data_IF_307266744456
#
_entry.id   IF_307266744456
#
_cell.length_a   1.000
_cell.length_b   1.000
_cell.length_c   1.000
_cell.angle_alpha   90.00
_cell.angle_beta   90.00
_cell.angle_gamma   90.00
#
_symmetry.space_group_name_H-M   'P 1'
#
loop_
_entity.id
_entity.type
_entity.pdbx_description
1 polymer ?
#
# COMPACT_ATOMS: atom_id res chain seq x y z
N UNK A 1 18.34 -1.40 6.82
CA UNK A 1 18.14 -2.54 6.19
C UNK A 1 18.95 -2.72 4.90
N UNK A 2 18.58 -1.26 3.47
CA UNK A 2 19.09 -1.00 2.04
C UNK A 2 20.48 -0.60 2.74
N UNK A 3 21.43 0.14 3.20
CA UNK A 3 22.80 0.04 3.52
C UNK A 3 23.35 -1.27 3.58
N UNK A 4 22.88 -2.16 4.54
CA UNK A 4 23.16 -3.63 4.90
C UNK A 4 23.18 -4.53 3.45
N UNK A 5 22.16 -4.25 3.02
CA UNK A 5 21.47 -5.50 1.48
C UNK A 5 22.87 -4.53 0.27
N UNK A 6 22.66 -3.39 0.41
CA UNK A 6 23.91 -2.75 -0.70
C UNK A 6 25.63 -3.06 0.01
N UNK A 7 25.78 -3.22 0.96
CA UNK A 7 27.32 -4.01 1.13
C UNK A 7 27.66 -5.00 1.12
N UNK A 8 25.81 -5.81 1.18
CA UNK A 8 26.46 -7.61 0.80
C UNK A 8 26.62 -7.79 -0.33
N UNK A 9 25.75 -7.06 -1.57
CA UNK A 9 25.49 -7.50 -2.81
C UNK A 9 25.82 -5.83 -3.49
N UNK A 10 27.50 -5.30 -3.70
CA UNK A 10 27.88 -3.92 -4.42
C UNK A 10 27.25 -4.46 -5.99
N UNK A 11 27.18 -3.61 -6.10
CA UNK A 11 27.11 -3.11 -8.03
C UNK A 11 25.37 -3.94 -7.95
N UNK A 12 24.84 -4.35 -7.89
CA UNK A 12 23.46 -5.22 -7.68
C UNK A 12 22.15 -4.18 -7.93
N UNK A 13 21.70 -4.03 -8.57
CA UNK A 13 20.62 -3.05 -8.65
C UNK A 13 19.22 -3.67 -7.78
N UNK A 14 19.00 -2.49 -6.67
CA UNK A 14 17.90 -2.59 -5.77
C UNK A 14 16.75 -2.11 -6.22
N UNK A 15 15.51 -2.68 -5.74
CA UNK A 15 14.31 -2.63 -5.79
C UNK A 15 13.42 -2.60 -4.76
N UNK A 16 12.43 -1.67 -4.58
CA UNK A 16 11.88 -1.93 -3.74
C UNK A 16 10.29 -2.28 -3.39
N UNK A 17 9.46 -3.57 -2.95
CA UNK A 17 8.18 -3.64 -3.49
C UNK A 17 7.58 -3.08 -2.25
N UNK A 18 6.51 -2.83 -2.43
CA UNK A 18 5.51 -1.92 -1.03
C UNK A 18 4.00 -2.50 -1.69
N UNK A 19 3.32 -3.46 -0.55
CA UNK A 19 2.10 -4.11 -0.77
C UNK A 19 0.94 -3.54 0.30
N UNK A 20 -0.36 -3.08 -0.01
CA UNK A 20 -1.06 -2.35 0.82
C UNK A 20 -0.75 -1.37 1.89
N UNK A 21 -0.53 -2.15 3.33
CA UNK A 21 0.23 -1.02 4.22
C UNK A 21 0.98 -0.61 3.76
N UNK A 22 2.00 -1.45 3.46
CA UNK A 22 3.75 -1.50 2.31
C UNK A 22 3.75 -0.29 1.63
N UNK A 23 3.07 -0.45 0.65
CA UNK A 23 2.87 0.83 -0.22
C UNK A 23 2.86 1.85 0.45
N UNK A 24 1.91 2.32 1.61
CA UNK A 24 1.87 3.97 2.03
C UNK A 24 3.34 4.33 2.83
N UNK A 25 4.38 3.46 3.39
CA UNK A 25 5.71 3.05 3.57
C UNK A 25 6.42 3.27 3.14
N UNK A 26 6.34 2.30 1.62
CA UNK A 26 7.29 2.49 0.48
C UNK A 26 7.33 4.00 0.22
N UNK A 27 6.29 4.61 -0.36
CA UNK A 27 5.79 5.87 -0.42
C UNK A 27 6.76 7.13 -0.35
N UNK A 28 6.83 6.63 1.32
CA UNK A 28 7.73 7.34 2.17
C UNK A 28 8.72 7.49 2.34
N UNK A 29 8.98 5.86 2.40
CA UNK A 29 10.48 5.72 2.31
C UNK A 29 11.43 6.38 0.76
N UNK A 30 10.63 6.05 -0.56
CA UNK A 30 11.13 7.02 -1.67
C UNK A 30 11.21 8.30 -1.22
N UNK A 31 10.41 9.02 -0.37
CA UNK A 31 10.82 10.60 -0.56
C UNK A 31 12.07 10.93 0.42
N UNK A 32 12.44 10.00 0.81
CA UNK A 32 13.81 9.91 2.47
C UNK A 32 15.04 9.48 1.79
N UNK A 33 14.42 8.31 1.28
CA UNK A 33 15.86 7.42 0.60
C UNK A 33 15.58 6.51 -0.70
N UNK A 34 14.58 7.53 -1.46
CA UNK A 34 14.79 7.06 -2.84
C UNK A 34 15.70 6.83 -4.07
N UNK A 35 16.89 7.76 -3.18
CA UNK A 35 18.11 7.89 -4.11
C UNK A 35 18.86 6.53 -4.23
N UNK A 36 18.54 6.03 -3.07
CA UNK A 36 19.68 4.64 -3.02
C UNK A 36 18.83 3.16 -3.73
N UNK A 37 17.81 3.59 -4.32
CA UNK A 37 17.20 2.51 -5.38
C UNK A 37 17.30 2.97 -6.81
N UNK A 38 17.06 1.63 -7.44
CA UNK A 38 17.11 1.61 -8.58
C UNK A 38 15.45 1.73 -9.16
N UNK A 39 14.77 1.46 -8.69
CA UNK A 39 13.37 1.60 -8.72
C UNK A 39 11.89 1.09 -7.46
N UNK A 40 10.81 1.34 -7.56
CA UNK A 40 10.23 0.56 -6.64
C UNK A 40 8.56 0.16 -7.33
N UNK A 41 8.18 -0.69 -6.69
CA UNK A 41 6.97 -1.63 -7.16
C UNK A 41 5.65 -1.26 -5.76
N UNK A 42 4.55 -0.27 -6.14
CA UNK A 42 3.44 -0.06 -5.41
C UNK A 42 2.55 -0.35 -5.64
N UNK A 43 2.05 -1.56 -4.90
CA UNK A 43 0.78 -2.25 -5.50
C UNK A 43 -0.07 -2.55 -4.37
N UNK A 44 -1.60 -2.61 -4.78
CA UNK A 44 -2.83 -2.18 -3.76
C UNK A 44 -2.65 -0.95 -2.81
N UNK A 45 -1.92 -0.31 -3.15
CA UNK A 45 -2.01 1.41 -2.82
C UNK A 45 -3.33 1.93 -2.90
N UNK A 46 -3.73 3.33 -2.01
CA UNK A 46 -4.93 4.10 -1.91
C UNK A 46 -4.44 5.45 -2.30
N UNK A 47 -5.62 6.62 -1.81
CA UNK A 47 -5.42 7.65 -1.84
C UNK A 47 -6.39 8.21 -0.54
N UNK A 48 -6.90 8.35 0.23
CA UNK A 48 -7.62 7.97 1.62
C UNK A 48 -7.91 10.05 1.51
N UNK A 49 -9.04 10.24 1.28
CA UNK A 49 -9.24 11.85 2.04
C UNK A 49 -8.52 12.14 3.15
N UNK A 50 -7.71 13.58 2.75
CA UNK A 50 -7.31 13.87 4.25
C UNK A 50 -7.75 14.26 5.09
N UNK A 51 -9.04 14.48 5.16
CA UNK A 51 -10.07 14.78 6.58
C UNK A 51 -10.05 13.56 7.00
N UNK A 52 -10.98 12.83 6.54
CA UNK A 52 -10.92 11.37 7.16
C UNK A 52 -9.65 10.79 7.66
N UNK A 53 -8.58 10.76 6.53
CA UNK A 53 -7.28 9.94 7.85
C UNK A 53 -6.69 10.75 9.24
N UNK A 54 -7.01 12.01 9.00
CA UNK A 54 -7.04 13.21 9.96
C UNK A 54 -8.05 12.70 11.73
N UNK A 55 -9.45 13.09 10.89
CA UNK A 55 -10.17 12.02 12.02
C UNK A 55 -9.70 10.98 12.91
N UNK A 56 -9.48 9.75 11.52
CA UNK A 56 -9.54 8.69 12.62
C UNK A 56 -7.79 8.81 13.22
N UNK A 57 -6.89 9.57 12.45
CA UNK A 57 -5.58 9.64 13.89
C UNK A 57 -6.34 10.19 15.18
N UNK A 58 -7.02 10.88 15.11
CA UNK A 58 -7.68 11.93 16.30
C UNK A 58 -7.86 11.14 17.23
N UNK A 59 -9.02 10.17 16.61
CA UNK A 59 -9.81 9.01 17.16
C UNK A 59 -8.90 8.15 18.30
N UNK A 60 -7.71 7.90 17.36
CA UNK A 60 -6.94 6.65 17.95
C UNK A 60 -6.10 7.23 19.43
N UNK A 61 -5.95 8.87 19.22
CA UNK A 61 -5.29 9.69 20.02
C UNK A 61 -6.51 9.52 21.50
N UNK A 62 -7.63 10.02 20.89
CA UNK A 62 -8.37 10.28 22.40
C UNK A 62 -8.88 8.65 23.05
N UNK A 63 -9.22 7.40 22.51
CA UNK A 63 -8.95 6.86 22.56
C UNK A 63 -7.97 6.07 23.60
N UNK A 64 -6.52 6.64 23.34
CA UNK A 64 -5.44 6.23 23.80
C UNK A 64 -4.94 6.89 25.25
N UNK A 65 -5.95 8.16 25.34
CA UNK A 65 -6.05 8.47 26.70
C UNK A 65 -6.94 7.95 27.48
N UNK A 66 -7.47 6.88 27.35
CA UNK A 66 -8.55 6.28 28.43
C UNK A 66 -8.56 5.10 27.99
N UNK A 67 -7.54 4.22 27.50
CA UNK A 67 -6.99 2.89 26.96
C UNK A 67 -5.69 2.46 27.19
N UNK A 68 -5.01 3.75 27.35
CA UNK A 68 -3.63 3.20 26.86
C UNK A 68 -3.59 3.01 25.06
N UNK A 69 -1.84 3.63 24.89
CA UNK A 69 -1.37 3.06 23.06
C UNK A 69 -1.32 1.90 23.06
N UNK A 70 -1.11 0.71 23.65
CA UNK A 70 -1.09 -0.81 23.37
C UNK A 70 -2.35 -1.05 23.34
N UNK A 71 -3.59 -0.73 23.48
CA UNK A 71 -4.87 -0.97 23.34
C UNK A 71 -5.20 -1.53 21.80
N UNK A 72 -6.13 -2.53 21.65
CA UNK A 72 -6.32 -3.21 20.59
C UNK A 72 -7.81 -2.65 20.28
N UNK A 73 -8.26 -1.77 19.75
CA UNK A 73 -9.98 -1.07 19.55
C UNK A 73 -10.41 -2.07 18.31
N UNK A 74 -11.25 -3.17 18.26
CA UNK A 74 -12.31 -3.45 17.33
C UNK A 74 -12.79 -2.53 16.54
N UNK A 75 -13.17 -1.23 17.47
CA UNK A 75 -13.82 -0.08 16.43
C UNK A 75 -12.85 0.30 15.67
N UNK A 76 -11.65 0.99 15.66
CA UNK A 76 -10.77 1.54 15.00
C UNK A 76 -10.45 0.62 13.82
N UNK A 77 -10.54 -0.55 14.11
CA UNK A 77 -10.20 -1.78 12.88
C UNK A 77 -11.13 -1.79 11.95
N UNK A 78 -12.87 -2.39 12.91
CA UNK A 78 -13.62 -2.50 11.61
C UNK A 78 -14.38 -0.95 11.24
N UNK A 79 -13.73 0.04 11.29
CA UNK A 79 -14.21 1.20 10.79
C UNK A 79 -12.78 1.77 9.91
N UNK A 80 -11.93 0.99 9.85
CA UNK A 80 -10.75 0.83 8.70
C UNK A 80 -11.14 0.27 7.78
N UNK A 81 -12.04 -0.93 7.80
CA UNK A 81 -12.43 -1.74 6.61
C UNK A 81 -13.76 -1.64 6.38
N UNK A 82 -14.13 -0.34 6.66
CA UNK A 82 -15.86 -0.81 6.38
C UNK A 82 -16.02 0.23 5.42
N UNK A 83 -16.98 -1.21 4.82
CA UNK A 83 -17.63 -1.07 2.97
C UNK A 83 -16.53 -1.60 2.00
N UNK A 84 -15.65 -2.31 2.46
CA UNK A 84 -14.73 -2.62 1.55
C UNK A 84 -15.10 -4.56 1.13
N UNK A 85 -16.14 -4.76 1.46
CA UNK A 85 -16.76 -6.04 0.93
C UNK A 85 -18.77 -5.46 0.36
N UNK A 86 -18.66 -3.92 0.01
CA UNK A 86 -19.93 -3.73 -0.31
C UNK A 86 -19.94 -4.45 -2.12
N UNK A 87 -20.86 -5.21 -2.48
CA UNK A 87 -20.93 -5.62 -3.24
C UNK A 87 -20.53 -6.81 -3.74
N UNK A 88 -20.23 -7.44 -2.75
CA UNK A 88 -19.24 -8.89 -2.99
C UNK A 88 -20.49 -10.06 -2.45
N UNK A 89 -19.77 -10.85 -2.31
CA UNK A 89 -20.52 -12.32 -2.03
C UNK A 89 -20.56 -12.77 -0.75
N UNK A 90 -20.19 -11.58 0.71
CA UNK A 90 -20.37 -11.81 1.81
C UNK A 90 -20.07 -12.73 2.88
N UNK A 91 -19.33 -13.72 1.73
CA UNK A 91 -19.22 -15.03 1.96
C UNK A 91 -18.34 -14.69 3.76
N UNK A 92 -17.37 -13.95 3.49
CA UNK A 92 -16.67 -13.60 4.82
C UNK A 92 -16.59 -12.24 4.99
N UNK A 93 -15.65 -11.92 6.14
CA UNK A 93 -15.70 -10.61 6.44
C UNK A 93 -14.45 -10.05 5.67
N UNK A 94 -13.42 -10.81 4.22
CA UNK A 94 -12.44 -10.21 3.91
C UNK A 94 -12.24 -10.53 2.84
N UNK A 95 -13.71 -10.86 1.77
CA UNK A 95 -13.38 -11.32 0.33
C UNK A 95 -13.54 -10.39 -0.26
N UNK A 96 -12.93 -9.32 -0.20
CA UNK A 96 -12.47 -8.23 -0.74
C UNK A 96 -10.91 -8.16 -1.37
N UNK A 97 -10.56 -9.12 -0.46
CA UNK A 97 -9.17 -9.23 -0.44
C UNK A 97 -8.83 -10.02 -1.88
N UNK A 98 -9.61 -11.19 -2.55
CA UNK A 98 -8.80 -12.16 -3.42
C UNK A 98 -10.30 -12.29 -3.83
N UNK A 99 -10.63 -12.83 -5.65
CA UNK A 99 -11.49 -13.80 -6.27
C UNK A 99 -11.42 -15.23 -5.55
N UNK A 100 -10.15 -15.62 -5.32
CA UNK A 100 -9.63 -17.10 -4.98
C UNK A 100 -10.14 -17.27 -3.66
N UNK A 101 -11.39 -17.78 -3.54
CA UNK A 101 -11.60 -18.22 -2.40
C UNK A 101 -10.81 -18.97 -0.95
N UNK A 102 -10.06 -19.77 -1.97
CA UNK A 102 -9.14 -20.78 -1.11
C UNK A 102 -7.56 -20.05 -0.16
N UNK A 103 -7.74 -18.66 -1.06
CA UNK A 103 -6.27 -17.68 -0.51
C UNK A 103 -7.06 -16.72 0.88
N UNK A 104 -8.32 -16.83 0.24
CA UNK A 104 -9.10 -15.68 1.52
C UNK A 104 -8.96 -16.86 3.01
N UNK A 105 -9.55 -17.93 2.67
CA UNK A 105 -9.51 -19.05 3.74
C UNK A 105 -7.83 -18.87 4.18
N UNK A 106 -7.26 -19.33 3.49
CA UNK A 106 -5.49 -19.25 4.19
C UNK A 106 -5.18 -18.34 4.77
N UNK A 107 -5.37 -17.17 4.43
CA UNK A 107 -5.75 -15.16 5.15
C UNK A 107 -5.83 -15.36 6.23
N UNK A 108 -7.45 -15.83 6.57
CA UNK A 108 -8.66 -15.61 7.67
C UNK A 108 -7.83 -17.18 8.26
N UNK A 109 -7.58 -18.37 7.77
CA UNK A 109 -6.28 -19.54 8.91
C UNK A 109 -5.74 -19.01 9.44
N UNK A 110 -4.05 -17.72 9.22
CA UNK A 110 -3.06 -17.15 9.08
C UNK A 110 -3.44 -16.26 10.79
N UNK A 111 -3.10 -16.22 11.68
CA UNK A 111 -3.65 -15.73 12.93
C UNK A 111 -1.79 -14.39 13.02
N UNK A 112 -0.97 -14.21 11.79
CA UNK A 112 0.15 -13.55 11.61
C UNK A 112 -1.00 -12.52 10.56
N UNK A 113 -2.03 -12.87 10.07
CA UNK A 113 -2.56 -11.91 8.97
C UNK A 113 -3.92 -11.14 9.70
N UNK A 114 -4.68 -12.25 10.92
CA UNK A 114 -5.72 -11.75 11.66
C UNK A 114 -5.69 -11.00 12.52
N UNK A 115 -4.83 -10.47 13.47
CA UNK A 115 -4.72 -9.72 14.41
C UNK A 115 -5.07 -8.55 14.45
N UNK A 116 -5.41 -7.73 15.20
CA UNK A 116 -5.74 -6.35 15.48
C UNK A 116 -5.16 -5.02 16.06
N UNK A 117 -4.28 -4.62 15.26
CA UNK A 117 -3.37 -3.13 15.55
C UNK A 117 -3.74 -2.82 16.87
N UNK A 118 -2.53 -2.13 17.63
CA UNK A 118 -2.69 -1.16 18.06
C UNK A 118 -3.45 -0.55 17.92
N UNK A 119 -3.54 0.83 18.92
CA UNK A 119 -3.87 2.12 18.97
C UNK A 119 -2.65 2.89 18.41
N UNK A 120 -1.86 2.84 19.04
CA UNK A 120 -0.24 3.25 18.64
C UNK A 120 -0.05 2.86 16.89
N UNK A 121 -0.26 1.64 16.18
CA UNK A 121 -0.17 1.22 15.41
C UNK A 121 -0.93 1.99 14.11
N UNK A 122 -2.06 2.14 14.32
CA UNK A 122 -2.98 2.69 13.65
C UNK A 122 -2.65 4.16 13.43
N UNK A 123 -2.64 5.24 15.23
CA UNK A 123 -1.86 6.50 14.80
C UNK A 123 -0.37 6.76 13.90
N UNK A 124 0.45 5.64 14.11
CA UNK A 124 1.36 5.64 13.21
C UNK A 124 1.05 5.79 11.96
N UNK A 125 0.27 4.57 11.66
CA UNK A 125 -0.10 4.62 10.12
C UNK A 125 -0.85 5.68 9.27
N UNK A 126 -1.76 5.95 10.06
CA UNK A 126 -2.30 7.47 9.95
C UNK A 126 -1.96 8.09 9.59
N UNK A 127 -0.51 8.92 10.80
CA UNK A 127 0.22 10.15 10.82
C UNK A 127 1.17 10.06 9.65
N UNK A 128 1.44 8.42 8.96
CA UNK A 128 2.50 8.37 7.79
C UNK A 128 1.54 8.93 6.03
N UNK A 129 0.40 8.01 6.57
CA UNK A 129 -0.89 8.81 5.63
C UNK A 129 -1.15 9.94 5.12
N UNK A 130 -0.42 10.81 5.98
CA UNK A 130 -0.98 12.19 5.94
C UNK A 130 0.17 12.99 5.41
N UNK A 131 1.59 12.48 5.88
CA UNK A 131 2.83 13.20 5.13
C UNK A 131 2.35 13.36 3.54
N UNK A 132 1.91 11.76 3.31
CA UNK A 132 1.53 11.46 1.53
C UNK A 132 0.53 12.97 0.66
N UNK A 133 0.01 13.64 2.06
CA UNK A 133 -0.58 14.76 1.63
C UNK A 133 0.06 16.18 1.39
N UNK A 134 1.44 16.01 1.72
CA UNK A 134 2.24 17.26 2.18
C UNK A 134 2.90 17.29 0.60
N UNK A 135 2.67 18.27 -0.48
CA UNK A 135 3.55 18.53 -1.72
C UNK A 135 5.30 18.68 -1.44
N UNK A 136 5.20 19.20 0.13
CA UNK A 136 6.63 19.74 -0.08
C UNK A 136 7.82 17.97 0.45
N UNK A 137 6.66 17.73 1.05
CA UNK A 137 7.42 15.67 1.93
C UNK A 137 7.31 14.96 0.53
N UNK A 138 6.64 15.12 -0.60
CA UNK A 138 6.81 14.24 -1.79
C UNK A 138 7.60 14.98 -3.15
N UNK A 139 8.13 16.44 -2.80
CA UNK A 139 8.88 16.70 -3.53
C UNK A 139 10.34 16.25 -3.32
N UNK A 140 10.35 15.66 -2.15
CA UNK A 140 11.82 14.84 -2.09
C UNK A 140 12.14 13.83 -2.47
N UNK A 141 10.72 13.39 -3.02
CA UNK A 141 11.22 12.21 -3.88
C UNK A 141 11.99 11.93 -5.46
N UNK A 142 13.35 11.27 -5.58
CA UNK A 142 14.16 11.95 -6.79
C UNK A 142 12.60 11.76 -8.35
N UNK A 143 12.85 12.46 -8.96
CA UNK A 143 12.14 12.61 -10.25
C UNK A 143 11.81 11.87 -11.47
N UNK A 144 13.72 11.32 -11.41
CA UNK A 144 13.52 9.95 -12.20
C UNK A 144 13.21 8.75 -12.27
N UNK A 145 13.02 8.35 -10.68
CA UNK A 145 13.10 7.26 -10.12
C UNK A 145 11.76 6.43 -10.95
N UNK A 146 12.04 5.22 -11.23
CA UNK A 146 10.79 4.36 -11.92
C UNK A 146 10.09 4.08 -11.00
N UNK A 147 8.99 3.73 -11.18
CA UNK A 147 8.21 3.38 -10.44
C UNK A 147 6.76 3.04 -11.18
N UNK A 148 6.40 1.71 -10.57
CA UNK A 148 5.32 1.02 -11.25
C UNK A 148 4.37 0.66 -10.11
N UNK A 149 2.87 0.75 -10.37
CA UNK A 149 1.59 0.72 -9.94
C UNK A 149 1.29 -0.06 -10.32
N UNK A 150 0.93 -1.08 -9.26
CA UNK A 150 0.02 -1.90 -9.86
C UNK A 150 -1.35 -2.42 -8.65
N UNK A 151 -2.52 -2.29 -9.47
CA UNK A 151 -3.47 -3.00 -8.25
C UNK A 151 -4.69 -3.29 -9.21
N UNK A 152 -5.51 -4.08 -8.86
CA UNK A 152 -7.04 -4.47 -8.84
C UNK A 152 -8.07 -3.54 -9.44
N UNK A 153 -8.66 -3.10 -10.42
CA UNK A 153 -10.41 -2.31 -10.85
C UNK A 153 -11.23 -2.64 -9.48
N UNK A 154 -10.95 -3.54 -9.04
CA UNK A 154 -12.17 -4.17 -8.00
C UNK A 154 -11.48 -3.59 -6.43
N UNK A 155 -10.26 -3.69 -6.24
CA UNK A 155 -9.84 -3.26 -4.91
C UNK A 155 -10.44 -2.07 -3.98
N UNK A 156 -11.26 -2.56 -3.72
CA UNK A 156 -11.68 -1.32 -2.54
C UNK A 156 -10.74 0.39 -1.96
N UNK A 157 -9.17 -1.07 -1.55
CA UNK A 157 -7.99 -0.39 -0.73
C UNK A 157 -7.71 1.43 -1.95
N UNK A 158 -8.18 0.86 -3.20
CA UNK A 158 -7.83 1.34 -4.21
C UNK A 158 -8.89 2.59 -4.83
N UNK A 159 -10.02 2.12 -3.96
CA UNK A 159 -11.58 3.12 -4.02
C UNK A 159 -11.37 2.53 -5.91
N UNK A 160 -11.32 1.11 -6.37
CA UNK A 160 -11.74 0.05 -7.87
C UNK A 160 -10.67 1.54 -8.58
N UNK A 161 -9.56 1.51 -8.13
CA UNK A 161 -8.34 2.47 -9.18
C UNK A 161 -8.38 3.81 -9.04
N UNK A 162 -8.90 4.57 -8.88
CA UNK A 162 -9.50 5.77 -8.67
C UNK A 162 -8.43 7.17 -7.38
N UNK A 163 -8.52 6.09 -6.23
CA UNK A 163 -7.37 5.85 -5.29
C UNK A 163 -6.13 6.29 -5.86
N UNK A 164 -5.72 4.93 -6.60
CA UNK A 164 -4.66 4.69 -7.25
C UNK A 164 -4.43 5.93 -7.88
N UNK A 165 -4.84 6.66 -9.07
CA UNK A 165 -4.70 7.32 -9.97
C UNK A 165 -4.41 9.09 -9.05
N UNK A 166 -4.88 9.20 -8.09
CA UNK A 166 -4.73 10.17 -7.15
C UNK A 166 -3.34 10.23 -6.95
N UNK A 167 -3.13 9.08 -5.99
CA UNK A 167 -1.69 8.90 -5.78
C UNK A 167 -0.83 8.91 -6.48
N UNK A 168 -0.83 8.72 -7.96
CA UNK A 168 0.03 8.82 -9.00
C UNK A 168 -0.38 10.61 -9.45
N UNK A 169 -1.14 11.02 -9.70
CA UNK A 169 -1.14 12.54 -9.69
C UNK A 169 -0.76 13.23 -8.80
N UNK A 170 -0.51 13.06 -7.16
CA UNK A 170 -0.14 13.81 -6.45
C UNK A 170 1.52 13.52 -6.59
N UNK A 171 2.10 12.32 -7.27
CA UNK A 171 3.50 11.90 -7.28
C UNK A 171 4.04 13.37 -8.89
N UNK A 172 2.77 13.09 -9.35
CA UNK A 172 3.47 14.12 -11.19
C UNK A 172 3.27 15.36 -10.71
N UNK A 173 2.12 15.46 -9.93
CA UNK A 173 2.67 17.21 -9.40
C UNK A 173 3.73 17.69 -8.36
N UNK A 174 4.10 16.80 -7.79
CA UNK A 174 5.50 16.85 -6.97
C UNK A 174 6.55 16.62 -7.95
N UNK A 175 6.76 16.27 -9.44
CA UNK A 175 7.50 16.62 -10.57
C UNK A 175 8.36 14.90 -10.47
N UNK A 176 7.80 14.27 -10.29
CA UNK A 176 7.92 12.55 -10.64
C UNK A 176 7.78 12.43 -12.02
N UNK A 177 8.43 11.78 -12.84
CA UNK A 177 8.14 11.93 -14.28
C UNK A 177 8.08 10.68 -14.73
N UNK A 178 8.87 9.30 -14.21
CA UNK A 178 9.26 7.67 -14.33
C UNK A 178 8.19 6.90 -13.91
N UNK A 179 6.52 7.11 -14.09
CA UNK A 179 5.70 6.55 -13.44
C UNK A 179 5.08 5.60 -14.54
N UNK A 180 4.55 4.34 -14.32
CA UNK A 180 3.57 2.93 -14.97
C UNK A 180 3.19 2.74 -14.18
N UNK A 181 1.60 2.64 -14.64
CA UNK A 181 0.97 1.75 -14.13
C UNK A 181 -0.34 1.14 -14.57
N UNK A 182 -0.54 0.06 -14.30
CA UNK A 182 -1.56 -1.02 -14.86
C UNK A 182 -2.65 -1.62 -13.53
N UNK A 183 -3.84 -1.72 -14.23
CA UNK A 183 -4.66 -1.98 -13.13
C UNK A 183 -5.42 -3.37 -13.96
N UNK A 184 -5.74 -4.03 -13.13
CA UNK A 184 -5.97 -5.86 -13.44
C UNK A 184 -7.46 -6.03 -13.34
N UNK A 185 -8.11 -5.96 -14.60
CA UNK A 185 -9.54 -6.45 -14.76
C UNK A 185 -10.21 -7.37 -13.88
N UNK A 186 -11.05 -6.77 -12.85
CA UNK A 186 -11.74 -8.00 -11.78
C UNK A 186 -11.05 -7.91 -10.74
N UNK A 187 -9.90 -8.17 -10.48
CA UNK A 187 -9.21 -8.40 -9.48
C UNK A 187 -9.09 -7.68 -8.62
N UNK A 188 -8.68 -8.27 -7.25
CA UNK A 188 -9.24 -7.52 -6.20
C UNK A 188 -7.74 -7.30 -5.40
N UNK A 189 -7.64 -7.55 -4.06
CA UNK A 189 -6.08 -6.62 -3.49
C UNK A 189 -4.83 -7.43 -3.52
N UNK A 190 -4.67 -8.57 -3.19
CA UNK A 190 -3.86 -9.51 -3.04
C UNK A 190 -3.32 -10.24 -4.78
N UNK A 191 -2.69 -9.04 -5.20
CA UNK A 191 -2.58 -9.51 -6.49
C UNK A 191 -1.35 -10.79 -6.71
N UNK A 192 -0.48 -11.01 -6.10
CA UNK A 192 0.56 -11.89 -5.90
C UNK A 192 0.11 -13.31 -5.97
N UNK A 193 -1.41 -13.48 -5.61
CA UNK A 193 -1.98 -14.24 -5.11
C UNK A 193 -3.60 -14.74 -6.12
N UNK A 194 -3.48 -14.02 -6.52
CA UNK A 194 -5.29 -13.37 -7.52
C UNK A 194 -5.01 -14.63 -8.88
N UNK A 195 -6.52 -14.96 -9.23
CA UNK A 195 -6.60 -15.69 -10.55
C UNK A 195 -6.04 -15.64 -11.23
N UNK A 196 -5.19 -14.52 -11.97
CA UNK A 196 -4.06 -14.13 -12.92
C UNK A 196 -2.92 -13.80 -12.05
N UNK A 197 -2.91 -14.06 -11.18
CA UNK A 197 -1.00 -13.87 -10.39
C UNK A 197 -0.20 -14.11 -11.58
N UNK A 198 -0.01 -15.18 -12.02
CA UNK A 198 0.90 -15.26 -13.14
C UNK A 198 1.12 -14.01 -14.56
N UNK A 199 0.01 -13.32 -14.76
CA UNK A 199 0.08 -12.19 -15.19
C UNK A 199 0.44 -11.01 -14.92
N UNK A 200 0.60 -11.05 -13.46
CA UNK A 200 1.61 -10.02 -12.30
C UNK A 200 2.73 -10.41 -12.29
N UNK A 201 2.91 -11.66 -12.42
CA UNK A 201 4.30 -12.11 -12.47
C UNK A 201 5.07 -11.60 -13.74
N UNK A 202 4.34 -12.22 -14.75
CA UNK A 202 5.05 -11.38 -16.08
C UNK A 202 5.14 -10.16 -16.01
N UNK A 203 4.54 -8.87 -15.92
CA UNK A 203 4.66 -7.95 -15.93
C UNK A 203 5.59 -6.91 -14.89
N UNK A 204 5.53 -8.00 -13.79
CA UNK A 204 7.03 -7.59 -12.83
C UNK A 204 8.01 -7.46 -13.07
N UNK A 205 7.91 -9.17 -13.88
CA UNK A 205 9.71 -9.56 -14.44
C UNK A 205 9.76 -8.82 -15.65
N UNK A 206 9.03 -8.65 -17.11
CA UNK A 206 9.22 -7.64 -17.95
C UNK A 206 9.50 -6.35 -17.26
N UNK A 207 9.05 -5.63 -16.16
CA UNK A 207 9.42 -4.33 -15.61
C UNK A 207 10.80 -4.42 -14.98
N UNK A 208 11.15 -4.92 -14.37
CA UNK A 208 12.43 -5.15 -13.64
C UNK A 208 13.77 -5.40 -14.64
N UNK A 209 13.28 -6.31 -15.78
CA UNK A 209 14.26 -6.89 -16.90
C UNK A 209 14.87 -4.95 -17.73
N UNK A 210 13.43 -4.46 -17.99
CA UNK A 210 13.57 -2.82 -18.42
C UNK A 210 14.37 -1.92 -18.10
N UNK A 211 14.56 -2.38 -16.36
CA UNK A 211 15.51 -1.30 -15.93
C UNK A 211 16.32 -2.03 -14.54
N UNK A 212 16.59 -3.18 -15.28
CA UNK A 212 17.91 -3.64 -15.27
C UNK A 212 19.43 -3.61 -15.54
N UNK A 213 18.95 -2.61 -16.97
CA UNK A 213 20.11 -2.43 -18.19
C UNK A 213 20.59 -1.09 -17.90
#
# INVERSE_FOLDING_TARGET
MTVRTKELYPGVPYFLLGHSMGSFYARQYLCEYGHELDGAIIMGTGFQPKALVQFAKTLCRALAVFHGWQYRSKFVANMSFMGYNKGLEGRTTHDWLNRDQAEVDKYLADERCTFTFTLNAYYSMFSGILRLHDPAFLAKMPKGLPLLFLAGDADPVGEQGKGVQRAIQSLKDAGVQNIECKLYPGARHELLVETNHQEVFEDIGSWLEKHLA
#
